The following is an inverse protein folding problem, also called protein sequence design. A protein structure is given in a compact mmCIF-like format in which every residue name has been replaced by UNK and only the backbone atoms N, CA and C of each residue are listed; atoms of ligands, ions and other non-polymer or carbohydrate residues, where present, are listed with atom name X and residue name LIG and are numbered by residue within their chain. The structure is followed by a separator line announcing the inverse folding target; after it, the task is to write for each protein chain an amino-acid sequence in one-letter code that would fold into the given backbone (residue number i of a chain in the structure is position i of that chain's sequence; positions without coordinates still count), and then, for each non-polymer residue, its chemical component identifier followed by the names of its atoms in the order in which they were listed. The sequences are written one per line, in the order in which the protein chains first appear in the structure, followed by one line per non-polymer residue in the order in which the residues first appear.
data_IF_388443843253
#
_entry.id   IF_388443843253
#
_cell.length_a   1.000
_cell.length_b   1.000
_cell.length_c   1.000
_cell.angle_alpha   90.00
_cell.angle_beta   90.00
_cell.angle_gamma   90.00
#
_symmetry.space_group_name_H-M   'P 1'
#
loop_
_entity.id
_entity.type
_entity.pdbx_description
1 polymer ?
#
# COMPACT_ATOMS: atom_id res chain seq x y z
N UNK A 1 0.58 12.81 -11.13
CA UNK A 1 -0.52 11.77 -10.49
C UNK A 1 -1.13 12.90 -11.43
N UNK A 2 -1.72 11.79 -12.68
CA UNK A 2 -2.73 12.24 -13.80
C UNK A 2 -3.60 11.60 -12.80
N UNK A 3 -5.19 12.59 -13.81
CA UNK A 3 -6.52 12.81 -13.05
C UNK A 3 -6.91 10.93 -13.05
N UNK A 4 -6.64 10.41 -13.74
CA UNK A 4 -7.50 8.79 -13.55
C UNK A 4 -6.34 8.02 -12.51
N UNK A 5 -5.26 8.09 -11.96
CA UNK A 5 -4.69 7.71 -11.06
C UNK A 5 -5.03 8.14 -9.56
N UNK A 6 -5.77 9.48 -9.47
CA UNK A 6 -6.17 10.40 -8.55
C UNK A 6 -6.96 9.58 -7.49
N UNK A 7 -8.02 8.74 -7.82
CA UNK A 7 -8.66 8.00 -6.23
C UNK A 7 -7.57 6.67 -5.71
N UNK A 8 -6.94 6.21 -6.69
CA UNK A 8 -6.01 5.10 -5.82
C UNK A 8 -4.48 5.99 -5.19
N UNK A 9 -4.08 7.22 -5.65
CA UNK A 9 -3.58 7.60 -4.64
C UNK A 9 -3.94 8.53 -3.75
N UNK A 10 -5.61 8.60 -3.82
CA UNK A 10 -6.12 8.91 -2.51
C UNK A 10 -6.55 8.26 -1.45
N UNK A 11 -6.53 6.71 -1.74
CA UNK A 11 -7.07 5.44 -0.89
C UNK A 11 -5.83 5.46 -0.22
N UNK A 12 -4.37 5.28 -0.94
CA UNK A 12 -3.04 5.23 -0.23
C UNK A 12 -3.01 6.01 0.76
N UNK A 13 -3.17 7.65 0.29
CA UNK A 13 -3.12 8.44 1.65
C UNK A 13 -3.32 8.23 2.59
N UNK A 14 -4.81 7.72 2.54
CA UNK A 14 -5.86 7.75 3.41
C UNK A 14 -5.13 6.30 4.32
N UNK A 15 -4.98 5.22 3.60
CA UNK A 15 -4.51 4.00 4.53
C UNK A 15 -3.14 4.75 4.85
N UNK A 16 -1.98 4.99 4.65
CA UNK A 16 -0.93 5.62 4.93
C UNK A 16 -1.16 6.58 6.18
N UNK A 17 -2.23 7.20 6.24
CA UNK A 17 -2.66 8.10 7.71
C UNK A 17 -2.99 7.12 8.60
N UNK A 18 -3.77 6.12 8.35
CA UNK A 18 -4.52 4.94 9.28
C UNK A 18 -3.25 4.13 10.22
N UNK A 19 -2.26 3.76 8.91
CA UNK A 19 -0.99 3.07 9.47
C UNK A 19 -0.35 3.85 10.47
N UNK A 20 0.11 5.45 10.37
CA UNK A 20 0.41 5.98 11.09
C UNK A 20 -0.45 6.47 12.41
N UNK A 21 -1.22 6.75 12.33
CA UNK A 21 -2.21 6.65 13.46
C UNK A 21 -2.07 5.39 14.43
N UNK A 22 -2.56 4.10 13.95
CA UNK A 22 -2.21 3.44 14.40
C UNK A 22 -0.73 3.27 15.52
N UNK A 23 0.22 3.27 14.49
CA UNK A 23 1.89 2.83 14.91
C UNK A 23 2.46 4.24 16.25
N UNK A 24 1.64 5.16 16.27
CA UNK A 24 1.77 6.74 16.89
C UNK A 24 0.87 5.98 17.91
N UNK A 25 0.00 5.65 18.19
CA UNK A 25 -0.90 5.13 19.24
C UNK A 25 -0.22 3.73 20.40
N UNK A 26 0.55 2.94 19.32
CA UNK A 26 1.25 1.72 19.59
C UNK A 26 2.20 1.24 18.55
N UNK A 27 3.65 1.74 19.01
CA UNK A 27 4.54 1.59 17.57
C UNK A 27 4.63 -0.17 17.62
N UNK A 28 3.91 -0.82 18.08
CA UNK A 28 3.50 -2.56 17.56
C UNK A 28 2.36 -2.95 17.07
N UNK A 29 1.61 -1.84 16.78
CA UNK A 29 0.10 -1.90 16.25
C UNK A 29 0.87 -2.79 14.94
N UNK A 30 -0.12 -3.68 14.75
CA UNK A 30 -0.15 -4.50 13.31
C UNK A 30 -1.12 -4.24 11.99
N UNK A 31 0.06 -3.63 11.72
CA UNK A 31 -0.20 -2.84 10.52
C UNK A 31 -0.33 -3.55 8.88
N UNK A 32 0.09 -4.88 8.93
CA UNK A 32 -0.08 -5.89 7.73
C UNK A 32 -1.09 -5.73 6.87
N UNK A 33 -2.19 -5.92 7.47
CA UNK A 33 -3.43 -5.78 6.33
C UNK A 33 -2.96 -4.71 5.90
N UNK A 34 -3.09 -3.51 6.15
CA UNK A 34 -2.99 -2.14 5.43
C UNK A 34 -1.78 -1.72 4.67
N UNK A 35 -1.15 -2.54 5.01
CA UNK A 35 0.78 -2.10 4.11
C UNK A 35 0.00 -3.19 2.76
N UNK A 36 -0.69 -5.04 2.76
CA UNK A 36 -0.52 -5.23 1.68
C UNK A 36 -1.63 -4.62 0.79
N UNK A 37 -2.81 -4.41 1.40
CA UNK A 37 -3.04 -3.10 0.82
C UNK A 37 -2.98 -2.09 -0.09
N UNK A 38 -1.70 -1.84 0.42
CA UNK A 38 -1.12 -0.48 -0.17
C UNK A 38 -0.07 -1.24 -1.35
N UNK A 39 0.10 -2.09 -1.09
CA UNK A 39 1.14 -2.80 -2.09
C UNK A 39 0.14 -3.56 -3.48
N UNK A 40 -0.78 -3.78 -2.70
CA UNK A 40 -1.61 -4.13 -4.14
C UNK A 40 -2.41 -2.72 -5.10
N UNK A 41 -2.34 -1.96 -4.19
CA UNK A 41 -3.17 -0.06 -4.66
C UNK A 41 -1.28 0.42 -5.62
N UNK A 42 -0.39 0.07 -5.52
CA UNK A 42 0.78 0.22 -6.05
C UNK A 42 1.35 -0.34 -6.95
N UNK A 43 0.59 -1.55 -6.78
CA UNK A 43 1.52 -2.87 -8.30
C UNK A 43 0.21 -2.65 -9.02
N UNK A 44 -0.97 -2.12 -9.24
CA UNK A 44 -2.07 -1.73 -10.09
C UNK A 44 -1.75 -0.20 -10.71
N UNK A 45 -0.84 0.97 -9.81
CA UNK A 45 -0.73 2.05 -10.51
C UNK A 45 0.77 1.85 -11.49
N UNK A 46 1.22 1.06 -11.20
CA UNK A 46 2.67 0.37 -12.14
C UNK A 46 2.58 -0.59 -12.97
N UNK A 47 1.33 -1.50 -13.07
CA UNK A 47 1.25 -2.21 -13.60
C UNK A 47 1.75 -3.74 -14.11
N UNK A 48 2.20 -3.61 -12.49
CA UNK A 48 2.85 -4.78 -12.17
C UNK A 48 2.33 -6.15 -12.64
N UNK A 49 2.71 -7.34 -13.20
CA UNK A 49 2.42 -8.23 -13.78
C UNK A 49 2.61 -9.41 -12.32
N UNK A 50 1.81 -10.41 -12.01
CA UNK A 50 1.77 -11.52 -11.38
C UNK A 50 3.66 -11.98 -11.23
N UNK A 51 4.07 -12.28 -12.37
CA UNK A 51 5.50 -12.64 -11.75
C UNK A 51 6.33 -11.62 -11.47
N UNK A 52 6.37 -10.11 -11.55
CA UNK A 52 7.03 -9.11 -10.80
C UNK A 52 6.81 -9.35 -8.98
N UNK A 53 5.21 -9.28 -9.14
CA UNK A 53 4.83 -8.87 -7.54
C UNK A 53 5.38 -10.31 -6.71
N UNK A 54 5.61 -11.75 -7.56
CA UNK A 54 5.89 -12.46 -6.76
C UNK A 54 7.50 -12.31 -6.49
N UNK A 55 7.81 -11.98 -7.24
CA UNK A 55 9.59 -11.66 -7.19
C UNK A 55 9.67 -10.17 -6.04
N UNK A 56 9.07 -9.06 -5.81
CA UNK A 56 8.97 -8.54 -4.71
C UNK A 56 8.26 -8.86 -3.31
N UNK A 57 7.26 -9.80 -3.25
CA UNK A 57 6.62 -10.38 -1.95
C UNK A 57 7.93 -11.42 -1.76
N UNK A 58 8.78 -12.33 -2.39
CA UNK A 58 9.14 -13.52 -2.22
C UNK A 58 10.79 -12.90 -1.34
N UNK A 59 10.73 -11.54 -1.86
CA UNK A 59 11.82 -10.85 -0.65
C UNK A 59 11.78 -10.56 0.31
N UNK A 60 10.56 -10.20 0.79
CA UNK A 60 9.65 -9.60 2.14
C UNK A 60 9.53 -10.88 3.20
#
# INVERSE_FOLDING_TARGET
ITKSNKPTADKIIALVDKILQAKEKDPKANTQRSEKEIDALVYQLYHLTDEEIKTIENGQ
#
